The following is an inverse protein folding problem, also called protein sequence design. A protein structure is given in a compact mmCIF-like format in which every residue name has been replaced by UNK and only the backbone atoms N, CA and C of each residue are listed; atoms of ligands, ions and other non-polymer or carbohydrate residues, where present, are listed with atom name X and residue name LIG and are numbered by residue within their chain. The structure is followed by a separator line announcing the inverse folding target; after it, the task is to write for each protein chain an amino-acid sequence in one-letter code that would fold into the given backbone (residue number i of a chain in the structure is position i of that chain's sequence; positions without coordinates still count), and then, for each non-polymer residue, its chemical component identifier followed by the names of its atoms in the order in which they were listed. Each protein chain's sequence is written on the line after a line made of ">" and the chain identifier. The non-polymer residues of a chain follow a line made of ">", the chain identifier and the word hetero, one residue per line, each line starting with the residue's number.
data_IF_980170001734
#
_entry.id   IF_980170001734
#
_cell.length_a   1.000
_cell.length_b   1.000
_cell.length_c   1.000
_cell.angle_alpha   90.00
_cell.angle_beta   90.00
_cell.angle_gamma   90.00
#
_symmetry.space_group_name_H-M   'P 1'
#
loop_
_entity.id
_entity.type
_entity.pdbx_description
1 polymer ?
#
# COMPACT_ATOMS: atom_id res chain seq x y z
N UNK A 1 41.21 40.75 2.60
CA UNK A 1 40.09 40.13 1.58
C UNK A 1 40.47 38.73 1.17
N UNK A 2 39.59 37.92 1.80
CA UNK A 2 39.74 36.54 1.46
C UNK A 2 38.80 35.98 1.52
N UNK A 3 38.09 35.48 0.27
CA UNK A 3 36.89 35.16 -0.30
C UNK A 3 36.37 33.76 0.34
N UNK A 4 35.07 34.02 1.26
CA UNK A 4 33.74 33.33 2.29
C UNK A 4 33.76 32.23 1.29
N UNK A 5 34.03 30.61 1.29
CA UNK A 5 33.49 29.64 1.06
C UNK A 5 32.05 29.73 1.31
N UNK A 6 31.53 29.03 -0.07
CA UNK A 6 29.50 29.02 0.27
C UNK A 6 29.80 27.17 0.41
N UNK A 7 29.93 26.68 1.44
CA UNK A 7 29.65 25.49 2.13
C UNK A 7 29.33 25.51 3.28
N UNK A 8 28.08 26.00 3.78
CA UNK A 8 28.07 26.33 5.21
C UNK A 8 26.03 27.13 5.26
N UNK A 9 24.93 26.76 4.61
CA UNK A 9 23.99 26.86 4.30
C UNK A 9 22.91 26.47 3.88
N UNK A 10 22.98 24.94 4.39
CA UNK A 10 21.33 23.54 4.17
C UNK A 10 21.56 22.67 5.08
N UNK A 11 21.64 22.91 6.24
CA UNK A 11 21.09 22.19 7.28
C UNK A 11 19.33 22.47 7.73
N UNK A 12 18.24 22.53 6.97
CA UNK A 12 17.25 22.37 7.88
C UNK A 12 15.72 22.25 6.68
N UNK A 13 15.39 21.14 7.20
CA UNK A 13 13.93 20.58 7.02
C UNK A 13 14.02 19.39 5.87
N UNK A 14 14.97 18.41 6.30
CA UNK A 14 14.13 16.95 6.60
C UNK A 14 13.22 16.67 7.43
N UNK A 15 12.51 16.87 7.23
CA UNK A 15 10.78 16.42 8.07
C UNK A 15 10.15 15.55 7.62
N UNK A 16 10.43 14.11 8.08
CA UNK A 16 9.55 13.45 8.49
C UNK A 16 9.37 12.83 7.23
N UNK A 17 10.29 11.41 7.15
CA UNK A 17 10.09 10.01 6.57
C UNK A 17 10.36 9.37 7.69
N UNK A 18 9.78 8.32 7.99
CA UNK A 18 9.81 7.60 9.48
C UNK A 18 10.58 6.80 9.29
N UNK A 19 11.71 6.21 10.69
CA UNK A 19 12.54 5.56 10.70
C UNK A 19 12.34 4.13 10.43
N UNK A 20 13.39 3.56 9.53
CA UNK A 20 13.32 1.98 9.66
C UNK A 20 12.39 0.97 9.31
N UNK A 21 12.23 1.02 8.35
CA UNK A 21 11.83 -0.66 7.47
C UNK A 21 13.17 -1.29 7.49
N UNK A 22 13.62 -2.10 8.48
CA UNK A 22 14.69 -2.81 8.32
C UNK A 22 13.86 -4.29 8.01
N UNK A 23 14.14 -4.61 6.97
CA UNK A 23 13.56 -6.11 6.38
C UNK A 23 14.38 -7.27 7.26
N UNK A 24 13.53 -7.82 7.78
CA UNK A 24 14.02 -9.22 8.76
C UNK A 24 14.91 -9.75 8.27
N UNK A 25 16.25 -10.45 8.15
CA UNK A 25 17.21 -11.10 8.29
C UNK A 25 16.39 -12.15 7.51
N UNK A 26 15.45 -12.89 8.09
CA UNK A 26 14.79 -14.21 7.64
C UNK A 26 14.12 -14.34 5.86
N UNK A 27 13.26 -13.07 5.50
CA UNK A 27 13.04 -12.34 4.41
C UNK A 27 14.04 -12.75 3.11
N UNK A 28 15.24 -11.65 3.85
CA UNK A 28 16.77 -11.98 3.29
C UNK A 28 17.46 -13.46 3.18
N UNK A 29 17.41 -14.43 3.95
CA UNK A 29 17.73 -15.65 3.29
C UNK A 29 16.85 -16.39 2.80
N UNK A 30 15.35 -16.65 2.79
CA UNK A 30 14.26 -16.60 1.46
C UNK A 30 14.88 -16.06 0.01
N UNK A 31 15.26 -15.30 0.11
CA UNK A 31 15.58 -14.27 -1.39
C UNK A 31 17.03 -14.72 -1.93
N UNK A 32 17.63 -15.25 -0.73
CA UNK A 32 19.39 -15.85 -1.33
C UNK A 32 18.75 -17.37 -2.17
N UNK A 33 17.96 -18.07 -2.50
CA UNK A 33 17.95 -19.47 -3.08
C UNK A 33 17.35 -19.23 -4.72
N UNK A 34 16.99 -18.20 -4.85
CA UNK A 34 16.03 -17.39 -6.38
C UNK A 34 17.82 -17.09 -7.37
N UNK A 35 17.23 -18.17 -8.26
CA UNK A 35 18.71 -17.67 -9.38
C UNK A 35 18.44 -15.95 -9.96
N UNK A 36 19.34 -15.24 -9.88
CA UNK A 36 19.25 -13.74 -10.29
C UNK A 36 19.69 -13.80 -11.76
N UNK A 37 18.79 -13.79 -12.54
CA UNK A 37 19.69 -13.48 -14.08
C UNK A 37 19.34 -12.10 -14.29
N UNK A 38 19.79 -11.62 -15.19
CA UNK A 38 20.01 -9.89 -15.64
C UNK A 38 18.97 -9.65 -16.42
N UNK A 39 18.02 -9.19 -15.38
CA UNK A 39 16.70 -8.22 -16.04
C UNK A 39 16.26 -6.96 -15.51
N UNK A 40 16.22 -5.88 -15.91
CA UNK A 40 15.94 -4.92 -15.58
C UNK A 40 13.94 -4.73 -15.01
N UNK A 41 14.19 -4.64 -13.62
CA UNK A 41 12.98 -4.26 -12.83
C UNK A 41 11.28 -4.21 -13.83
N UNK A 42 10.35 -5.20 -12.96
CA UNK A 42 9.12 -4.83 -14.04
C UNK A 42 8.95 -6.15 -15.26
N UNK A 43 10.19 -6.35 -16.17
CA UNK A 43 9.85 -6.88 -17.20
C UNK A 43 9.71 -8.65 -16.88
N UNK A 44 9.83 -9.15 -15.45
CA UNK A 44 10.06 -10.14 -15.08
C UNK A 44 8.94 -11.00 -16.04
N UNK A 45 8.36 -12.26 -16.31
CA UNK A 45 7.41 -12.46 -16.26
C UNK A 45 6.62 -13.01 -15.69
N UNK A 46 7.81 -13.82 -14.54
CA UNK A 46 7.43 -14.14 -13.25
C UNK A 46 6.97 -13.17 -12.13
N UNK A 47 7.97 -12.48 -11.92
CA UNK A 47 7.07 -11.21 -10.83
C UNK A 47 6.07 -10.91 -11.76
N UNK A 48 5.39 -10.63 -12.66
CA UNK A 48 4.21 -10.01 -13.32
C UNK A 48 3.07 -11.30 -12.93
N UNK A 49 3.34 -12.25 -13.46
CA UNK A 49 2.46 -13.01 -12.84
C UNK A 49 2.29 -12.98 -11.14
N UNK A 50 2.90 -12.95 -10.47
CA UNK A 50 3.11 -12.60 -8.99
C UNK A 50 1.81 -11.56 -8.73
N UNK A 51 2.13 -10.49 -9.20
CA UNK A 51 1.72 -9.16 -9.09
C UNK A 51 0.06 -9.20 -9.57
N UNK A 52 -0.04 -9.63 -10.82
CA UNK A 52 -1.63 -10.52 -11.11
C UNK A 52 -2.58 -10.71 -10.09
N UNK A 53 -1.80 -11.92 -9.20
CA UNK A 53 -2.08 -12.50 -8.28
C UNK A 53 -2.28 -11.94 -6.95
N UNK A 54 -1.58 -11.30 -6.78
CA UNK A 54 -1.90 -9.74 -5.65
C UNK A 54 -3.22 -9.26 -5.96
N UNK A 55 -3.06 -8.25 -7.32
CA UNK A 55 -4.07 -7.74 -7.72
C UNK A 55 -5.41 -8.56 -7.48
N UNK A 56 -6.01 -9.82 -7.75
CA UNK A 56 -6.58 -10.25 -7.81
C UNK A 56 -7.28 -10.43 -6.66
N UNK A 57 -6.48 -11.12 -5.88
CA UNK A 57 -6.72 -10.87 -4.34
C UNK A 57 -7.53 -9.65 -3.45
N UNK A 58 -6.72 -8.84 -3.68
CA UNK A 58 -6.11 -7.56 -2.69
C UNK A 58 -8.08 -6.58 -3.79
N UNK A 59 -7.66 -6.65 -4.87
CA UNK A 59 -9.27 -5.42 -5.24
C UNK A 59 -9.53 -6.64 -6.47
N UNK A 60 -10.78 -8.27 -6.33
CA UNK A 60 -10.81 -8.85 -6.89
C UNK A 60 -12.14 -7.72 -7.56
N UNK A 61 -12.60 -8.84 -8.95
CA UNK A 61 -13.84 -8.58 -9.87
C UNK A 61 -14.68 -9.06 -8.86
N UNK A 62 -16.13 -7.88 -8.66
CA UNK A 62 -17.72 -8.11 -7.96
C UNK A 62 -18.31 -8.11 -9.04
N UNK A 63 -18.78 -8.97 -9.43
CA UNK A 63 -19.86 -8.85 -10.82
C UNK A 63 -21.43 -9.02 -9.94
N UNK A 64 -21.12 -9.72 -8.91
CA UNK A 64 -22.23 -10.07 -8.29
C UNK A 64 -22.98 -8.70 -7.84
N UNK A 65 -22.25 -7.67 -7.78
CA UNK A 65 -22.81 -6.07 -7.04
C UNK A 65 -23.12 -5.64 -8.13
N UNK A 66 -22.88 -5.67 -9.47
CA UNK A 66 -23.29 -4.82 -10.87
C UNK A 66 -25.09 -4.75 -10.97
N UNK A 67 -25.81 -5.67 -10.31
CA UNK A 67 -27.25 -5.60 -10.46
C UNK A 67 -27.90 -4.34 -9.46
N UNK A 68 -26.97 -4.25 -8.08
CA UNK A 68 -27.15 -3.63 -7.06
C UNK A 68 -27.01 -2.27 -7.17
N UNK A 69 -25.74 -1.67 -7.74
CA UNK A 69 -25.17 -0.52 -7.60
C UNK A 69 -24.59 0.11 -8.63
N UNK A 70 -24.51 -1.28 -9.85
CA UNK A 70 -24.06 -0.34 -11.49
C UNK A 70 -22.77 -1.21 -11.34
N UNK A 71 -22.80 -1.11 -13.01
CA UNK A 71 -21.78 -1.87 -13.69
C UNK A 71 -20.47 -1.52 -13.44
N UNK A 72 -20.15 -0.33 -13.07
CA UNK A 72 -19.04 0.02 -12.53
C UNK A 72 -18.24 -0.15 -11.07
N UNK A 73 -19.30 -1.08 -10.29
CA UNK A 73 -19.05 -1.65 -9.28
C UNK A 73 -18.55 -3.05 -9.49
N UNK A 74 -18.17 -3.76 -11.10
CA UNK A 74 -17.99 -5.31 -11.28
C UNK A 74 -16.84 -5.16 -11.72
N UNK A 75 -16.00 -4.24 -11.53
CA UNK A 75 -14.65 -3.93 -12.12
C UNK A 75 -13.96 -4.50 -11.00
N UNK A 76 -12.73 -5.00 -11.04
CA UNK A 76 -11.55 -5.19 -10.11
C UNK A 76 -10.24 -4.65 -10.50
N UNK A 77 -9.23 -5.07 -10.05
CA UNK A 77 -7.84 -4.11 -10.00
C UNK A 77 -7.17 -4.67 -11.70
N UNK A 78 -7.35 -5.99 -11.94
CA UNK A 78 -6.86 -6.49 -13.12
C UNK A 78 -7.86 -5.83 -14.13
N UNK A 79 -9.37 -5.41 -14.44
CA UNK A 79 -9.79 -4.98 -15.23
C UNK A 79 -8.79 -3.37 -16.12
N UNK A 80 -8.13 -2.59 -15.06
CA UNK A 80 -7.81 -1.45 -15.33
C UNK A 80 -6.16 -1.24 -14.91
N UNK A 81 -5.85 -2.50 -15.16
CA UNK A 81 -4.48 -2.34 -15.08
C UNK A 81 -3.31 -2.36 -13.79
N UNK A 82 -3.80 -2.44 -12.88
CA UNK A 82 -3.29 -2.63 -11.55
C UNK A 82 -2.00 -3.28 -11.53
N UNK A 83 -1.78 -4.09 -11.99
CA UNK A 83 -0.90 -5.63 -11.69
C UNK A 83 0.06 -5.07 -12.93
N UNK A 84 0.02 -4.03 -13.81
CA UNK A 84 1.23 -3.52 -14.37
C UNK A 84 1.92 -2.82 -13.66
N UNK A 85 0.75 -1.51 -13.23
CA UNK A 85 1.62 -0.46 -12.59
C UNK A 85 1.92 -0.98 -11.26
N UNK A 86 1.47 -1.57 -10.29
CA UNK A 86 2.10 -1.63 -9.15
C UNK A 86 3.50 -1.94 -8.76
N UNK A 87 3.95 -3.36 -9.54
CA UNK A 87 5.51 -3.62 -9.64
C UNK A 87 6.44 -1.97 -9.92
N UNK A 88 5.95 -1.39 -10.86
CA UNK A 88 6.36 -0.14 -11.10
C UNK A 88 6.55 0.85 -9.81
N UNK A 89 5.51 0.86 -9.39
CA UNK A 89 5.15 1.82 -8.40
C UNK A 89 5.96 1.63 -6.70
N UNK A 90 6.09 0.03 -6.85
CA UNK A 90 6.84 -0.33 -5.69
C UNK A 90 8.73 -0.01 -6.15
N UNK A 91 8.61 -0.42 -7.02
CA UNK A 91 10.24 -0.01 -7.40
C UNK A 91 10.44 1.44 -7.23
N UNK A 92 9.48 2.29 -7.64
CA UNK A 92 10.36 3.66 -7.44
C UNK A 92 9.45 4.63 -6.17
N UNK A 93 8.66 3.57 -5.71
CA UNK A 93 8.18 4.67 -4.11
C UNK A 93 9.57 4.42 -3.07
N UNK A 94 10.60 3.26 -3.53
CA UNK A 94 11.80 3.29 -2.01
C UNK A 94 12.73 3.82 -3.44
N UNK A 95 13.34 5.07 -2.92
CA UNK A 95 14.37 5.70 -3.58
C UNK A 95 15.56 5.15 -3.90
N UNK A 96 15.81 5.30 -5.41
CA UNK A 96 16.99 4.65 -5.74
C UNK A 96 18.45 4.73 -4.83
N UNK A 97 18.26 5.91 -4.30
CA UNK A 97 19.37 5.80 -3.56
C UNK A 97 19.45 5.69 -1.82
N UNK A 98 18.05 5.16 -1.70
CA UNK A 98 18.14 4.47 -0.36
C UNK A 98 18.13 3.21 -0.81
N UNK A 99 19.82 3.05 -0.93
CA UNK A 99 19.95 1.36 -0.87
C UNK A 99 19.47 0.73 0.16
N UNK A 100 17.98 0.36 0.29
CA UNK A 100 17.60 -1.06 0.53
C UNK A 100 19.04 -1.81 0.85
N UNK A 101 19.70 -1.87 1.72
CA UNK A 101 21.45 -2.23 1.67
C UNK A 101 20.74 -3.83 0.97
N UNK A 102 21.83 -3.96 -0.19
CA UNK A 102 21.40 -5.12 -0.94
C UNK A 102 21.54 -6.36 -0.12
N UNK A 103 20.49 -6.66 -0.06
CA UNK A 103 20.32 -7.79 1.08
C UNK A 103 21.38 -8.73 1.26
N UNK A 104 22.24 -8.68 2.50
CA UNK A 104 23.66 -8.64 2.31
C UNK A 104 23.43 -10.46 2.49
N UNK A 105 23.28 -11.19 1.63
CA UNK A 105 23.11 -12.41 1.55
C UNK A 105 24.58 -12.78 1.99
N UNK A 106 24.94 -12.45 2.69
CA UNK A 106 26.23 -12.39 3.82
C UNK A 106 27.39 -13.52 2.98
N UNK A 107 28.35 -13.36 2.54
CA UNK A 107 29.61 -13.93 2.55
C UNK A 107 29.56 -15.80 2.29
N UNK A 108 28.72 -15.78 1.43
CA UNK A 108 28.70 -17.31 1.12
C UNK A 108 29.65 -17.18 -0.08
N UNK A 109 30.87 -17.53 0.02
CA UNK A 109 32.28 -17.57 -0.66
C UNK A 109 32.20 -18.11 -2.32
N UNK A 110 31.47 -17.84 -3.08
CA UNK A 110 31.53 -17.78 -4.32
C UNK A 110 32.05 -16.99 -5.13
N UNK A 111 33.76 -17.20 -5.76
CA UNK A 111 34.53 -16.94 -6.24
C UNK A 111 34.16 -16.13 -7.53
N UNK A 112 33.36 -15.09 -7.64
CA UNK A 112 33.23 -14.48 -8.90
C UNK A 112 32.05 -13.42 -8.65
N UNK A 113 31.35 -13.58 -7.90
CA UNK A 113 29.85 -12.89 -7.28
C UNK A 113 30.49 -11.28 -7.31
N UNK A 114 30.22 -10.65 -7.99
CA UNK A 114 30.16 -8.96 -7.65
C UNK A 114 28.74 -8.16 -6.47
N UNK A 115 29.78 -8.20 -5.46
CA UNK A 115 28.28 -7.13 -4.72
C UNK A 115 28.02 -6.02 -4.77
N UNK A 116 27.49 -5.81 -5.84
CA UNK A 116 26.82 -4.53 -6.82
C UNK A 116 25.48 -4.61 -7.42
N UNK A 117 24.72 -5.71 -8.01
CA UNK A 117 23.34 -5.28 -8.10
C UNK A 117 22.38 -5.52 -7.39
N UNK A 118 21.77 -4.61 -7.03
CA UNK A 118 20.39 -4.50 -6.25
C UNK A 118 19.47 -5.02 -6.93
N UNK A 119 19.07 -6.21 -6.61
CA UNK A 119 17.34 -6.33 -7.06
C UNK A 119 16.02 -5.47 -6.76
N UNK A 120 15.21 -5.27 -7.90
CA UNK A 120 14.04 -4.59 -7.67
C UNK A 120 13.70 -5.01 -6.61
N UNK A 121 12.57 -3.97 -5.78
CA UNK A 121 12.18 -4.30 -4.86
C UNK A 121 10.53 -5.44 -5.10
N UNK A 122 10.13 -4.89 -6.21
CA UNK A 122 8.87 -5.87 -7.03
C UNK A 122 9.34 -7.03 -6.71
N UNK A 123 10.60 -7.40 -7.53
CA UNK A 123 10.59 -9.22 -7.47
C UNK A 123 11.05 -9.45 -6.04
N UNK A 124 11.95 -8.93 -5.65
CA UNK A 124 11.88 -9.40 -3.48
C UNK A 124 11.00 -9.17 -3.01
N UNK A 125 9.72 -8.72 -3.52
CA UNK A 125 8.12 -9.33 -2.96
C UNK A 125 7.57 -10.31 -3.60
N UNK A 126 8.09 -10.47 -4.19
CA UNK A 126 7.75 -11.15 -5.88
C UNK A 126 8.17 -12.85 -5.45
N UNK A 127 9.25 -12.90 -4.72
CA UNK A 127 10.13 -14.06 -3.53
C UNK A 127 9.68 -13.98 -2.62
N UNK A 128 9.22 -13.24 -1.65
CA UNK A 128 8.68 -13.73 -0.57
C UNK A 128 7.63 -14.26 -0.40
N UNK A 129 6.25 -14.17 -1.36
CA UNK A 129 5.31 -14.78 -1.65
C UNK A 129 4.86 -15.85 -1.94
N UNK A 130 6.07 -15.97 -3.26
CA UNK A 130 6.85 -16.91 -3.62
C UNK A 130 6.78 -18.40 -2.25
N UNK A 131 7.66 -17.49 -1.59
CA UNK A 131 8.15 -18.72 -0.54
C UNK A 131 6.70 -18.78 0.48
N UNK A 132 6.16 -18.01 0.72
CA UNK A 132 4.62 -18.01 1.63
C UNK A 132 4.14 -19.17 0.95
N UNK A 133 3.85 -19.30 -0.36
CA UNK A 133 3.18 -20.27 -0.84
C UNK A 133 3.62 -21.75 -0.77
N UNK A 134 4.97 -21.77 -0.99
CA UNK A 134 5.20 -22.61 -1.06
C UNK A 134 5.68 -23.18 0.73
N UNK A 135 5.63 -22.71 1.37
CA UNK A 135 5.32 -23.21 2.73
C UNK A 135 4.13 -23.57 3.24
N UNK A 136 3.10 -22.85 2.47
CA UNK A 136 1.78 -23.15 2.72
C UNK A 136 1.39 -24.97 2.33
N UNK A 137 1.72 -24.95 0.95
CA UNK A 137 1.53 -26.08 -0.11
C UNK A 137 2.71 -27.20 0.90
N UNK A 138 3.72 -26.94 1.31
CA UNK A 138 4.76 -28.09 1.81
C UNK A 138 4.10 -28.52 3.05
N UNK A 139 3.07 -27.79 4.03
CA UNK A 139 2.47 -27.80 5.19
C UNK A 139 1.15 -28.80 4.78
N UNK A 140 0.18 -28.87 3.74
CA UNK A 140 -1.18 -29.05 2.92
C UNK A 140 -1.83 -27.98 3.76
N UNK A 141 -1.74 -26.95 3.76
CA UNK A 141 -2.72 -25.90 4.42
C UNK A 141 -2.93 -25.11 3.51
N UNK A 142 -3.17 -25.66 2.22
CA UNK A 142 -4.02 -25.07 1.11
C UNK A 142 -4.99 -25.67 1.25
N UNK A 143 -6.30 -25.06 1.25
CA UNK A 143 -8.01 -25.67 0.94
C UNK A 143 -7.97 -26.29 -0.54
N UNK A 144 -7.62 -25.81 -1.63
CA UNK A 144 -7.62 -26.33 -3.29
C UNK A 144 -6.45 -26.41 -4.01
N UNK A 145 -6.78 -27.35 -4.60
CA UNK A 145 -5.88 -27.46 -5.62
C UNK A 145 -5.31 -26.49 -6.57
N UNK A 146 -3.68 -26.30 -6.40
CA UNK A 146 -2.84 -25.58 -7.22
C UNK A 146 -3.43 -25.51 -8.74
N UNK A 147 -3.54 -24.76 -9.56
CA UNK A 147 -3.62 -24.37 -10.76
C UNK A 147 -2.76 -23.60 -11.16
N UNK A 148 -1.66 -24.25 -12.20
CA UNK A 148 -0.38 -23.78 -12.77
C UNK A 148 -0.65 -23.39 -14.34
N UNK A 149 -0.06 -22.10 -14.39
CA UNK A 149 -0.67 -21.37 -15.48
C UNK A 149 -1.72 -20.33 -15.33
N UNK A 150 -2.39 -20.35 -14.24
CA UNK A 150 -3.82 -19.29 -13.80
C UNK A 150 -3.60 -18.15 -14.54
N UNK A 151 -2.14 -17.41 -13.97
CA UNK A 151 -1.82 -15.77 -14.05
C UNK A 151 -0.67 -16.17 -15.49
N UNK A 152 -0.50 -17.24 -16.11
CA UNK A 152 0.36 -17.16 -17.49
C UNK A 152 1.47 -18.19 -17.07
N UNK A 153 2.50 -18.48 -18.06
CA UNK A 153 3.07 -19.92 -18.23
C UNK A 153 4.10 -19.89 -16.98
N UNK A 154 5.18 -18.24 -16.89
CA UNK A 154 5.70 -17.97 -16.14
C UNK A 154 5.47 -18.10 -14.42
N UNK A 155 4.11 -18.15 -14.10
CA UNK A 155 3.51 -18.15 -12.44
C UNK A 155 3.75 -18.82 -11.58
N UNK A 156 4.40 -18.91 -10.78
CA UNK A 156 4.83 -19.35 -9.58
C UNK A 156 3.73 -20.29 -8.88
N UNK A 157 4.15 -21.14 -7.47
CA UNK A 157 3.05 -21.67 -6.39
C UNK A 157 2.34 -20.41 -6.53
N UNK A 158 2.78 -19.28 -5.46
CA UNK A 158 1.49 -17.93 -5.15
C UNK A 158 0.62 -18.09 -6.56
N UNK A 159 1.31 -17.40 -7.56
CA UNK A 159 -0.03 -17.73 -8.73
C UNK A 159 -0.96 -18.36 -9.37
N UNK A 160 -0.75 -19.98 -8.69
CA UNK A 160 -1.04 -20.85 -9.02
C UNK A 160 -1.98 -21.13 -7.86
N UNK A 161 -2.19 -20.57 -6.68
CA UNK A 161 -3.03 -20.83 -5.60
C UNK A 161 -4.62 -20.55 -5.46
N UNK A 162 -5.39 -20.98 -5.41
CA UNK A 162 -6.67 -20.45 -5.19
C UNK A 162 -6.91 -18.95 -4.69
N UNK A 163 -8.06 -17.99 -4.45
CA UNK A 163 -7.59 -16.51 -4.22
C UNK A 163 -7.48 -16.88 -2.73
N UNK A 164 -8.27 -17.63 -1.45
CA UNK A 164 -8.55 -18.00 -0.50
C UNK A 164 -6.90 -18.54 -0.21
N UNK A 165 -6.49 -19.42 -0.57
CA UNK A 165 -4.79 -19.74 -0.13
C UNK A 165 -4.50 -18.47 -0.95
N UNK A 166 -4.17 -17.78 -1.70
CA UNK A 166 -3.14 -16.67 -1.54
C UNK A 166 -3.48 -15.63 -0.43
N UNK A 167 -4.59 -15.64 0.48
CA UNK A 167 -4.81 -14.87 1.40
C UNK A 167 -4.19 -15.85 2.63
N UNK A 168 -4.41 -16.99 2.48
CA UNK A 168 -3.62 -18.09 3.37
C UNK A 168 -2.30 -17.65 3.81
N UNK A 169 -1.42 -17.66 2.90
CA UNK A 169 -0.13 -17.65 2.27
C UNK A 169 0.23 -16.53 3.06
N UNK A 170 -0.31 -15.17 2.55
CA UNK A 170 -0.17 -13.81 2.81
C UNK A 170 -0.04 -13.52 4.62
N UNK A 171 -1.40 -14.32 4.79
CA UNK A 171 -1.40 -14.09 6.59
C UNK A 171 -0.08 -15.05 7.21
N UNK A 172 0.33 -15.84 6.78
CA UNK A 172 1.71 -16.91 6.94
C UNK A 172 2.73 -15.68 6.76
N UNK A 173 2.84 -15.36 5.82
CA UNK A 173 3.70 -14.11 5.30
C UNK A 173 4.09 -13.16 6.36
N UNK A 174 2.94 -12.51 6.87
CA UNK A 174 2.35 -11.80 7.71
C UNK A 174 2.67 -11.92 9.70
N UNK A 175 2.45 -13.29 9.84
CA UNK A 175 2.57 -13.65 11.07
C UNK A 175 3.91 -13.91 11.35
N UNK A 176 5.03 -13.95 10.37
CA UNK A 176 6.77 -14.22 10.15
C UNK A 176 6.92 -12.34 10.14
N UNK A 177 7.80 -12.81 9.57
CA UNK A 177 8.85 -11.69 9.48
C UNK A 177 8.08 -10.32 8.33
N UNK A 178 6.94 -11.39 7.10
CA UNK A 178 6.52 -10.44 6.29
C UNK A 178 5.84 -9.45 6.60
N UNK A 179 5.53 -8.70 7.69
CA UNK A 179 4.37 -7.85 8.02
C UNK A 179 4.56 -6.63 6.96
N UNK A 180 5.84 -6.16 6.73
CA UNK A 180 6.08 -5.06 5.81
C UNK A 180 5.29 -5.36 4.60
N UNK A 181 6.34 -6.55 3.62
CA UNK A 181 5.60 -7.01 2.68
C UNK A 181 4.05 -7.33 2.52
N UNK A 182 2.99 -7.62 3.16
CA UNK A 182 1.85 -7.85 3.50
C UNK A 182 1.11 -6.92 3.38
N UNK A 183 1.59 -5.49 3.99
CA UNK A 183 1.47 -4.31 4.55
C UNK A 183 1.24 -3.65 2.83
N UNK A 184 2.44 -3.31 2.56
CA UNK A 184 2.83 -2.94 0.66
C UNK A 184 1.84 -3.54 -0.49
N UNK A 185 1.53 -5.20 -0.92
CA UNK A 185 1.09 -5.53 -1.53
C UNK A 185 -0.08 -5.46 -1.08
N UNK A 186 -1.18 -5.19 0.08
CA UNK A 186 -2.33 -4.59 0.45
C UNK A 186 -2.84 -3.83 0.24
N UNK A 187 -1.73 -2.40 0.52
CA UNK A 187 -2.10 -1.53 0.82
C UNK A 187 -2.28 -0.52 -0.70
N UNK A 188 -1.13 -0.59 -1.67
CA UNK A 188 -1.02 0.08 -2.83
C UNK A 188 -1.58 -0.24 -3.78
N UNK A 189 -2.33 -1.72 -3.82
CA UNK A 189 -3.58 -2.02 -4.48
C UNK A 189 -4.74 -0.94 -4.84
N UNK A 190 -5.36 -1.08 -3.77
CA UNK A 190 -6.46 0.10 -2.99
C UNK A 190 -6.27 1.34 -3.13
N UNK A 191 -5.07 1.84 -2.87
CA UNK A 191 -4.40 3.11 -3.30
C UNK A 191 -4.82 3.72 -4.86
N UNK A 192 -3.73 2.70 -5.57
CA UNK A 192 -4.02 2.58 -6.84
C UNK A 192 -5.32 2.56 -7.73
N UNK A 193 -6.05 1.95 -7.05
CA UNK A 193 -7.81 1.17 -8.14
C UNK A 193 -8.41 2.28 -7.30
N UNK A 194 -8.12 2.89 -6.44
CA UNK A 194 -9.58 4.15 -6.15
C UNK A 194 -8.59 5.27 -6.12
N UNK A 195 -7.63 5.13 -6.78
CA UNK A 195 -7.10 6.83 -7.25
C UNK A 195 -6.87 7.05 -8.82
N UNK A 196 -7.06 7.99 -9.76
CA UNK A 196 -6.87 8.42 -10.59
C UNK A 196 -5.42 7.71 -11.64
N UNK A 197 -4.89 6.71 -11.03
CA UNK A 197 -3.69 6.34 -11.83
C UNK A 197 -3.71 5.85 -13.08
N UNK A 198 -5.04 5.09 -13.04
CA UNK A 198 -5.40 4.26 -14.28
C UNK A 198 -5.61 5.02 -15.47
N UNK A 199 -5.76 6.17 -15.06
CA UNK A 199 -6.40 7.42 -16.25
C UNK A 199 -5.09 7.96 -17.29
N UNK A 200 -4.06 7.68 -16.49
CA UNK A 200 -2.93 8.40 -16.83
C UNK A 200 -2.29 7.27 -17.83
N UNK A 201 -1.51 7.81 -18.88
CA UNK A 201 -1.03 6.96 -19.49
C UNK A 201 0.37 5.97 -19.41
N UNK A 202 0.86 7.24 -18.43
CA UNK A 202 2.09 6.89 -17.40
C UNK A 202 1.90 7.64 -16.45
N UNK A 203 1.23 6.82 -15.44
CA UNK A 203 0.78 7.64 -13.84
C UNK A 203 1.93 7.91 -13.21
N UNK A 204 2.97 7.34 -13.52
CA UNK A 204 4.81 7.32 -12.55
C UNK A 204 5.41 8.34 -13.37
N UNK A 205 4.99 9.24 -14.16
CA UNK A 205 5.64 10.01 -15.45
C UNK A 205 5.65 12.03 -14.41
N UNK A 206 6.47 12.72 -14.90
CA UNK A 206 6.42 14.10 -14.26
C UNK A 206 5.22 15.03 -14.03
N UNK A 207 4.60 15.14 -13.05
CA UNK A 207 3.51 15.65 -12.77
C UNK A 207 3.12 16.77 -13.90
N UNK A 208 4.06 17.43 -14.75
CA UNK A 208 3.97 18.48 -15.38
C UNK A 208 3.57 17.93 -16.97
N UNK A 209 4.17 16.19 -17.10
CA UNK A 209 3.68 16.01 -18.39
C UNK A 209 2.70 14.73 -18.07
N UNK A 210 1.83 14.73 -17.05
CA UNK A 210 0.52 13.75 -16.57
C UNK A 210 -0.96 14.47 -17.22
N UNK A 211 -1.08 13.92 -18.36
CA UNK A 211 -2.30 13.64 -18.91
C UNK A 211 -3.44 12.96 -18.53
N UNK A 212 -4.52 13.12 -18.21
CA UNK A 212 -5.60 12.50 -17.74
C UNK A 212 -6.56 12.05 -18.43
N UNK A 213 -6.96 10.80 -18.71
CA UNK A 213 -8.26 10.26 -19.70
C UNK A 213 -9.37 10.39 -18.78
N UNK A 214 -10.18 11.17 -18.48
CA UNK A 214 -10.99 11.24 -17.88
C UNK A 214 -12.15 10.31 -17.87
N UNK A 215 -12.46 9.76 -19.27
CA UNK A 215 -13.20 9.03 -19.79
C UNK A 215 -13.53 7.74 -19.62
N UNK A 216 -13.05 6.77 -18.61
CA UNK A 216 -13.04 5.65 -18.25
C UNK A 216 -12.11 5.33 -16.60
N UNK A 217 -12.58 6.29 -15.42
CA UNK A 217 -11.62 6.26 -14.65
C UNK A 217 -13.01 5.44 -13.56
N UNK A 218 -12.96 4.34 -13.27
CA UNK A 218 -14.13 3.58 -12.09
C UNK A 218 -14.07 3.56 -10.70
N UNK A 219 -13.35 4.49 -10.10
CA UNK A 219 -13.07 5.07 -9.27
C UNK A 219 -14.30 6.38 -9.11
N UNK A 220 -14.13 7.15 -10.27
CA UNK A 220 -14.68 8.33 -10.80
C UNK A 220 -16.54 8.12 -10.32
N UNK A 221 -16.93 6.78 -11.77
CA UNK A 221 -17.83 6.24 -11.55
C UNK A 221 -18.81 6.08 -10.50
N UNK A 222 -17.63 4.80 -9.65
CA UNK A 222 -18.09 4.18 -8.23
C UNK A 222 -18.67 5.47 -7.50
N UNK A 223 -17.84 6.37 -7.00
CA UNK A 223 -18.33 7.24 -6.13
C UNK A 223 -18.98 9.02 -6.51
N UNK A 224 -19.59 8.86 -8.06
CA UNK A 224 -20.13 10.05 -8.22
C UNK A 224 -19.34 11.33 -8.51
N UNK A 225 -17.88 10.98 -8.35
CA UNK A 225 -16.95 11.93 -8.47
C UNK A 225 -17.27 12.70 -10.24
N UNK A 226 -17.29 14.05 -9.70
CA UNK A 226 -17.90 14.97 -11.08
C UNK A 226 -16.04 15.33 -11.57
N UNK A 227 -15.17 14.68 -10.87
CA UNK A 227 -13.54 15.21 -11.74
C UNK A 227 -13.36 16.32 -11.03
N UNK A 228 -12.09 17.26 -11.53
CA UNK A 228 -11.48 18.15 -11.14
C UNK A 228 -12.58 19.67 -11.32
N UNK A 229 -13.01 19.67 -10.48
CA UNK A 229 -13.72 21.42 -10.82
C UNK A 229 -12.37 22.51 -11.07
N UNK A 230 -12.72 23.09 -11.89
CA UNK A 230 -12.01 24.18 -12.34
C UNK A 230 -11.93 25.68 -11.25
N UNK A 231 -12.48 25.13 -10.10
CA UNK A 231 -12.50 26.07 -9.03
C UNK A 231 -10.89 26.71 -8.38
N UNK A 232 -10.12 25.59 -8.01
CA UNK A 232 -9.29 26.34 -7.56
C UNK A 232 -7.90 27.01 -8.26
N UNK A 233 -8.13 26.68 -9.48
CA UNK A 233 -7.65 27.65 -9.99
C UNK A 233 -7.72 29.33 -9.90
N UNK A 234 -8.90 29.22 -9.22
CA UNK A 234 -9.72 30.86 -8.77
C UNK A 234 -9.14 31.38 -7.70
N UNK A 235 -8.62 30.38 -6.91
CA UNK A 235 -7.95 30.72 -5.47
C UNK A 235 -6.04 31.15 -5.85
N UNK A 236 -5.68 30.92 -7.19
CA UNK A 236 -4.36 30.76 -7.06
C UNK A 236 -3.70 32.24 -7.48
N UNK A 237 -4.49 33.17 -7.29
CA UNK A 237 -4.38 34.53 -7.63
C UNK A 237 -5.01 35.49 -6.30
N UNK A 238 -5.00 35.54 -5.26
CA UNK A 238 -5.78 36.00 -3.70
C UNK A 238 -4.48 35.84 -3.39
N UNK A 239 -3.72 36.79 -2.69
CA UNK A 239 -2.75 36.43 -1.40
C UNK A 239 -4.13 36.55 -0.75
N UNK A 240 -3.90 36.17 0.22
CA UNK A 240 -4.43 35.60 1.56
C UNK A 240 -3.53 36.59 2.58
N UNK A 241 -4.72 37.54 2.57
CA UNK A 241 -3.74 38.97 3.42
C UNK A 241 -4.04 39.03 4.66
N UNK A 242 -4.45 38.11 5.27
CA UNK A 242 -4.12 37.18 6.61
C UNK A 242 -4.89 36.10 6.88
N UNK A 243 -3.81 34.76 7.44
CA UNK A 243 -4.49 33.79 7.74
C UNK A 243 -5.23 34.40 9.08
N UNK A 244 -6.12 33.40 9.41
CA UNK A 244 -7.03 33.65 10.63
C UNK A 244 -6.85 32.28 10.92
N UNK A 245 -6.01 32.05 12.24
CA UNK A 245 -5.52 30.86 12.43
C UNK A 245 -7.28 30.44 13.61
N UNK A 246 -8.15 29.59 12.73
CA UNK A 246 -8.80 29.19 13.67
C UNK A 246 -8.26 28.22 14.86
N UNK A 247 -7.94 28.93 15.98
CA UNK A 247 -7.64 27.97 17.07
C UNK A 247 -8.90 27.42 17.84
N UNK A 248 -9.54 26.08 16.82
CA UNK A 248 -10.79 25.20 17.47
C UNK A 248 -10.88 25.24 18.91
N UNK A 249 -12.03 25.36 19.70
CA UNK A 249 -12.03 25.71 20.79
C UNK A 249 -11.63 25.59 21.37
N UNK A 250 -10.68 26.42 22.27
CA UNK A 250 -9.86 25.97 23.41
C UNK A 250 -9.92 25.14 23.91
N UNK A 251 -9.74 23.59 24.00
CA UNK A 251 -9.75 22.87 24.58
C UNK A 251 -8.70 22.76 26.10
N UNK A 252 -9.03 24.36 26.92
CA UNK A 252 -8.35 24.86 27.97
C UNK A 252 -9.49 24.13 29.30
N UNK A 253 -10.17 22.99 29.37
CA UNK A 253 -10.94 22.52 29.98
C UNK A 253 -10.17 21.23 30.96
N UNK A 254 -8.99 20.80 30.00
CA UNK A 254 -8.64 19.54 30.81
C UNK A 254 -7.80 20.01 32.11
N UNK A 255 -8.65 20.29 33.13
CA UNK A 255 -7.81 20.29 34.28
C UNK A 255 -6.97 18.87 34.57
N UNK A 256 -5.81 19.22 34.80
CA UNK A 256 -5.57 18.08 35.52
C UNK A 256 -5.77 17.85 36.77
N UNK A 257 -6.40 16.78 36.74
CA UNK A 257 -7.14 16.21 38.09
C UNK A 257 -5.78 15.43 38.15
N UNK A 258 -4.81 15.81 39.41
CA UNK A 258 -3.66 14.99 40.37
C UNK A 258 -4.74 14.07 40.72
N UNK A 259 -4.04 12.57 40.05
CA UNK A 259 -4.37 11.50 41.25
C UNK A 259 -4.58 11.56 42.16
N UNK A 260 -5.00 12.06 43.41
CA UNK A 260 -4.81 11.74 44.69
C UNK A 260 -6.05 12.31 45.54
N UNK A 261 -6.30 10.74 45.87
CA UNK A 261 -8.15 10.91 46.82
C UNK A 261 -9.26 11.19 46.13
N UNK A 262 -9.87 9.92 45.93
CA UNK A 262 -11.09 9.40 45.56
C UNK A 262 -11.15 7.75 45.87
N UNK A 263 -11.11 6.95 47.37
CA UNK A 263 -11.45 5.90 47.61
C UNK A 263 -12.85 6.17 47.72
N UNK A 264 -14.28 5.77 47.24
CA UNK A 264 -16.16 6.23 47.44
C UNK A 264 -16.66 5.75 46.49
N UNK A 265 -17.25 4.80 46.58
CA UNK A 265 -18.44 4.65 46.61
C UNK A 265 -19.03 4.47 45.03
N UNK A 266 -19.60 3.09 44.85
CA UNK A 266 -20.15 2.82 43.60
C UNK A 266 -21.80 3.40 43.59
N UNK A 267 -22.71 3.34 42.26
CA UNK A 267 -24.13 3.55 42.26
C UNK A 267 -24.44 5.01 42.03
N UNK A 268 -24.40 4.78 40.64
CA UNK A 268 -26.08 4.85 39.92
C UNK A 268 -25.64 4.41 38.09
N UNK A 269 -26.44 3.44 37.97
CA UNK A 269 -26.69 2.66 36.56
C UNK A 269 -27.80 4.00 35.58
N UNK A 270 -27.34 5.12 34.95
CA UNK A 270 -28.06 6.32 34.24
C UNK A 270 -27.84 5.23 32.35
N UNK A 271 -28.73 4.68 32.36
CA UNK A 271 -29.12 3.94 31.41
C UNK A 271 -28.77 4.54 30.00
N UNK A 272 -28.58 5.39 29.14
CA UNK A 272 -28.87 6.23 27.84
C UNK A 272 -30.28 5.78 27.21
N UNK A 273 -30.61 4.56 26.87
CA UNK A 273 -31.88 4.19 26.80
C UNK A 273 -32.91 4.21 26.88
N UNK A 274 -32.80 4.55 28.37
CA UNK A 274 -34.37 4.80 28.80
C UNK A 274 -34.60 6.52 28.76
N UNK A 275 -33.55 7.35 28.61
CA UNK A 275 -33.87 8.91 27.79
C UNK A 275 -34.28 8.95 26.52
N UNK A 276 -34.27 8.15 25.31
CA UNK A 276 -34.06 8.21 24.37
C UNK A 276 -35.78 7.79 24.10
N UNK A 277 -36.59 6.81 25.04
CA UNK A 277 -37.78 6.56 24.83
C UNK A 277 -39.13 7.51 25.23
N UNK A 278 -38.58 8.28 26.42
CA UNK A 278 -39.27 9.67 26.78
C UNK A 278 -39.65 10.68 26.24
N UNK A 279 -38.56 10.94 25.08
CA UNK A 279 -38.57 12.01 24.42
C UNK A 279 -39.41 11.15 23.47
N UNK A 280 -40.17 10.57 22.78
CA UNK A 280 -41.02 9.71 21.91
C UNK A 280 -42.14 9.91 22.53
N UNK A 281 -42.94 10.00 23.62
CA UNK A 281 -44.21 9.56 24.70
C UNK A 281 -44.63 11.22 24.63
N UNK A 282 -44.03 11.88 24.63
CA UNK A 282 -44.18 13.36 24.71
C UNK A 282 -45.28 14.53 24.06
N UNK A 283 -45.15 13.79 22.70
CA UNK A 283 -45.66 14.31 21.38
C UNK A 283 -46.80 13.33 20.67
N UNK A 284 -47.88 12.97 21.66
CA UNK A 284 -49.18 12.61 21.23
C UNK A 284 -50.21 13.26 21.78
#
# INVERSE_FOLDING_TARGET
>A
MNPLSRRGLLRGTAGMVGAGAVLPAKVAAELEEVPLDERTGSDDPHTGATYRAVVDVVVPRTPELCGELGAEHGTGGLDVGIDELLPRFIDEFVAPEAAVPGIDLGEANVPGATTEETVPLSEAVAGALEAAAQALLTSGGNEDDPEPGRFGPAGGAFAALSRRDRRAAMSRLESGDGRFVVALVTAFPAILYYSEAAGYEDALGPPSELDLDESDLPGWEQTGYPGPADGYAALRGYEVQQFREDRGPDRDGASESTAADAKGDAEDDDDPLARAERRLEGER
#
